data_IF_932294661880
#
_entry.id   IF_932294661880
#
_cell.length_a   1.000
_cell.length_b   1.000
_cell.length_c   1.000
_cell.angle_alpha   90.00
_cell.angle_beta   90.00
_cell.angle_gamma   90.00
#
_symmetry.space_group_name_H-M   'P 1'
#
loop_
_entity.id
_entity.type
_entity.pdbx_description
1 polymer ?
#
# COMPACT_ATOMS: atom_id res chain seq x y z
N UNK A 1 14.90 -54.47 45.15
CA UNK A 1 14.55 -53.29 43.47
C UNK A 1 14.91 -54.12 41.78
N UNK A 2 14.14 -53.49 41.26
CA UNK A 2 14.13 -53.83 39.99
C UNK A 2 13.17 -55.04 39.11
N UNK A 3 12.33 -54.64 39.31
CA UNK A 3 11.27 -54.51 38.06
C UNK A 3 11.00 -55.87 36.87
N UNK A 4 9.48 -56.08 37.23
CA UNK A 4 9.16 -57.08 36.90
C UNK A 4 7.75 -56.64 35.51
N UNK A 5 7.72 -57.35 34.68
CA UNK A 5 7.04 -57.96 33.57
C UNK A 5 6.84 -57.20 32.09
N UNK A 6 7.18 -57.09 30.82
CA UNK A 6 5.99 -56.84 29.96
C UNK A 6 4.72 -57.64 29.81
N UNK A 7 4.23 -56.90 28.83
CA UNK A 7 2.96 -58.16 28.26
C UNK A 7 2.73 -56.54 27.41
N UNK A 8 2.60 -56.52 26.01
CA UNK A 8 1.94 -56.99 25.29
C UNK A 8 0.51 -56.50 24.68
N UNK A 9 0.12 -55.89 23.69
CA UNK A 9 -0.79 -55.99 22.99
C UNK A 9 -0.89 -54.93 22.22
N UNK A 10 -1.00 -55.14 20.74
CA UNK A 10 -1.40 -54.50 19.25
C UNK A 10 -2.84 -54.19 18.77
N UNK A 11 -2.02 -54.17 17.65
CA UNK A 11 -3.78 -53.91 16.72
C UNK A 11 -4.67 -52.67 16.55
N UNK A 12 -4.40 -52.04 15.24
CA UNK A 12 -5.45 -51.86 14.36
C UNK A 12 -4.98 -51.01 12.84
N UNK A 13 -4.58 -51.86 12.20
CA UNK A 13 -4.46 -51.09 11.09
C UNK A 13 -6.07 -50.85 10.06
N UNK A 14 -6.10 -49.67 9.27
CA UNK A 14 -6.65 -49.74 8.65
C UNK A 14 -6.16 -48.54 7.17
N UNK A 15 -5.70 -49.11 6.03
CA UNK A 15 -5.26 -48.36 4.82
C UNK A 15 -6.96 -47.93 4.44
N UNK A 16 -6.77 -46.45 3.52
CA UNK A 16 -7.51 -46.28 2.69
C UNK A 16 -7.43 -44.48 2.45
N UNK A 17 -6.61 -44.69 0.95
CA UNK A 17 -7.38 -43.83 -0.46
C UNK A 17 -6.75 -42.56 -0.44
N UNK A 18 -6.18 -42.08 -1.55
CA UNK A 18 -5.17 -41.13 -2.50
C UNK A 18 -6.85 -40.09 -2.85
N UNK A 19 -6.95 -39.38 -3.77
CA UNK A 19 -7.53 -38.23 -4.02
C UNK A 19 -8.11 -37.44 -3.42
N UNK A 20 -8.86 -36.36 -3.49
CA UNK A 20 -8.20 -35.42 -4.90
C UNK A 20 -8.13 -33.74 -4.33
N UNK A 21 -7.14 -32.77 -5.24
CA UNK A 21 -7.44 -31.34 -5.73
C UNK A 21 -7.48 -30.40 -4.79
N UNK A 22 -6.44 -29.41 -4.01
CA UNK A 22 -6.70 -28.16 -4.82
C UNK A 22 -7.90 -27.51 -4.93
N UNK A 23 -7.32 -26.95 -3.33
CA UNK A 23 -7.91 -25.34 -3.27
C UNK A 23 -6.67 -24.44 -2.73
N UNK A 24 -5.39 -24.26 -3.03
CA UNK A 24 -4.58 -23.21 -3.31
C UNK A 24 -5.06 -21.60 -3.68
N UNK A 25 -6.21 -21.39 -3.11
CA UNK A 25 -6.41 -19.98 -3.61
C UNK A 25 -5.40 -19.26 -3.90
N UNK A 26 -5.44 -19.04 -4.74
CA UNK A 26 -4.48 -17.81 -5.86
C UNK A 26 -4.80 -16.22 -4.50
N UNK A 27 -3.48 -16.15 -4.11
CA UNK A 27 -3.35 -15.04 -2.96
C UNK A 27 -3.26 -13.97 -4.02
N UNK A 28 -4.62 -13.14 -4.60
CA UNK A 28 -4.96 -11.76 -5.26
C UNK A 28 -5.18 -11.15 -4.08
N UNK A 29 -3.56 -10.52 -4.01
CA UNK A 29 -3.07 -9.54 -3.11
C UNK A 29 -2.22 -8.75 -3.81
N UNK A 30 -2.88 -7.77 -4.93
CA UNK A 30 -2.39 -7.14 -5.65
C UNK A 30 -2.89 -5.75 -5.13
N UNK A 31 -2.02 -4.63 -4.05
CA UNK A 31 -2.03 -3.69 -3.44
C UNK A 31 -1.49 -2.72 -4.21
N UNK A 32 -2.06 -1.62 -3.43
CA UNK A 32 -2.66 -0.05 -4.58
C UNK A 32 -1.16 0.86 -4.26
N UNK A 33 -0.39 1.51 -4.96
CA UNK A 33 0.26 2.41 -5.07
C UNK A 33 0.31 2.42 -6.75
N UNK A 34 0.71 4.08 -7.29
CA UNK A 34 1.42 4.49 -8.34
C UNK A 34 0.35 3.80 -9.88
N UNK A 35 -0.52 4.42 -10.52
CA UNK A 35 -1.57 4.17 -11.18
C UNK A 35 -0.53 3.28 -12.87
N UNK A 36 0.57 3.95 -13.04
CA UNK A 36 1.71 2.99 -13.99
C UNK A 36 2.28 2.00 -13.48
N UNK A 37 3.01 2.28 -12.11
CA UNK A 37 3.90 1.05 -11.64
C UNK A 37 3.06 0.08 -11.46
N UNK A 38 1.74 0.06 -11.16
CA UNK A 38 0.73 -1.24 -11.13
C UNK A 38 0.30 -1.63 -12.42
N UNK A 39 0.39 -0.55 -13.55
CA UNK A 39 0.08 -1.34 -15.00
C UNK A 39 1.61 -2.04 -15.57
N UNK A 40 2.62 -1.37 -15.07
CA UNK A 40 3.98 -2.25 -15.81
C UNK A 40 3.97 -4.14 -15.29
N UNK A 41 3.46 -3.94 -13.76
CA UNK A 41 3.19 -5.49 -13.46
C UNK A 41 1.82 -6.26 -13.48
N UNK A 42 1.28 -5.49 -13.89
CA UNK A 42 0.01 -6.45 -14.75
C UNK A 42 0.13 -6.37 -15.57
N UNK A 43 0.47 -5.68 -16.83
CA UNK A 43 1.03 -6.14 -17.84
C UNK A 43 1.79 -6.96 -17.90
N UNK A 44 3.23 -7.24 -17.09
CA UNK A 44 4.33 -8.13 -17.23
C UNK A 44 3.67 -9.48 -16.77
N UNK A 45 2.97 -9.41 -16.05
CA UNK A 45 2.03 -11.01 -15.72
C UNK A 45 0.95 -11.42 -17.05
N UNK A 46 0.09 -10.68 -17.24
CA UNK A 46 -0.82 -10.63 -18.48
C UNK A 46 -0.20 -11.33 -19.52
N UNK A 47 1.47 -10.57 -19.69
CA UNK A 47 2.42 -11.67 -21.12
C UNK A 47 3.15 -12.66 -20.97
N UNK A 48 3.42 -12.86 -19.15
CA UNK A 48 3.62 -14.14 -19.15
C UNK A 48 2.00 -15.10 -19.05
N UNK A 49 0.64 -14.53 -18.66
CA UNK A 49 -0.09 -15.57 -18.95
C UNK A 49 -0.20 -16.13 -20.13
N UNK A 50 -0.13 -15.14 -21.26
CA UNK A 50 -0.24 -15.33 -22.72
C UNK A 50 0.60 -16.33 -23.64
N UNK A 51 1.87 -16.18 -22.49
CA UNK A 51 2.59 -17.34 -22.93
C UNK A 51 2.34 -18.92 -22.74
N UNK A 52 1.53 -19.03 -21.91
CA UNK A 52 1.35 -20.39 -21.10
C UNK A 52 0.90 -21.28 -22.00
N UNK A 53 -0.05 -20.79 -22.90
CA UNK A 53 -0.70 -21.74 -24.13
C UNK A 53 -1.13 -23.17 -23.74
N UNK A 54 -1.74 -23.30 -22.61
CA UNK A 54 -2.34 -24.45 -21.98
C UNK A 54 -1.15 -24.90 -20.99
N UNK A 55 -0.12 -24.60 -21.02
CA UNK A 55 0.93 -25.21 -20.12
C UNK A 55 1.49 -24.76 -18.66
N UNK A 56 1.51 -25.89 -17.72
CA UNK A 56 1.43 -24.99 -16.50
C UNK A 56 2.87 -24.16 -16.45
N UNK A 57 3.76 -23.95 -16.90
CA UNK A 57 5.12 -23.02 -17.25
C UNK A 57 5.08 -22.55 -18.44
N UNK A 58 5.27 -21.38 -19.33
CA UNK A 58 5.11 -20.62 -20.36
C UNK A 58 6.74 -21.69 -20.99
N UNK A 59 6.97 -21.29 -22.35
CA UNK A 59 8.39 -21.58 -23.00
C UNK A 59 9.24 -20.51 -22.73
N UNK A 60 10.42 -20.89 -22.24
CA UNK A 60 11.78 -20.19 -22.44
C UNK A 60 11.90 -19.71 -24.10
N UNK A 61 11.81 -20.40 -24.95
CA UNK A 61 11.67 -20.28 -26.68
C UNK A 61 10.90 -19.18 -26.92
N UNK A 62 9.77 -18.87 -26.21
CA UNK A 62 8.54 -18.22 -26.66
C UNK A 62 9.02 -16.59 -25.83
N UNK A 63 9.47 -16.74 -25.15
CA UNK A 63 9.95 -15.39 -24.32
C UNK A 63 11.29 -14.79 -24.97
N UNK A 64 11.28 -13.12 -25.66
CA UNK A 64 12.10 -12.34 -25.90
C UNK A 64 12.03 -11.08 -25.47
N UNK A 65 12.81 -10.86 -24.56
CA UNK A 65 12.72 -9.49 -23.63
C UNK A 65 13.66 -8.68 -24.57
N UNK A 66 14.28 -8.67 -25.54
CA UNK A 66 14.64 -7.12 -26.14
C UNK A 66 13.48 -6.83 -26.91
N UNK A 67 12.58 -7.04 -27.10
CA UNK A 67 11.71 -6.80 -28.02
C UNK A 67 10.60 -6.20 -27.57
N UNK A 68 9.93 -6.11 -26.13
CA UNK A 68 9.09 -6.07 -25.15
C UNK A 68 9.87 -4.11 -24.79
N UNK A 69 9.37 -3.29 -25.15
CA UNK A 69 9.95 -1.79 -24.58
C UNK A 69 8.84 -1.46 -23.42
N UNK A 70 7.68 -2.40 -23.00
CA UNK A 70 7.05 -1.69 -21.81
C UNK A 70 7.91 -1.61 -20.72
N UNK A 71 8.58 -3.07 -20.52
CA UNK A 71 9.44 -3.77 -19.67
C UNK A 71 10.15 -3.94 -19.67
N UNK A 72 10.81 -4.47 -20.81
CA UNK A 72 11.93 -5.00 -21.03
C UNK A 72 13.45 -4.66 -20.32
N UNK A 73 13.40 -3.16 -20.24
CA UNK A 73 14.63 -2.05 -19.92
C UNK A 73 14.34 -2.52 -18.19
N UNK A 74 13.08 -3.07 -17.63
CA UNK A 74 13.41 -3.31 -16.14
C UNK A 74 12.91 -4.79 -15.47
N UNK A 75 13.94 -5.27 -16.79
CA UNK A 75 13.49 -7.14 -16.18
C UNK A 75 14.90 -7.50 -16.43
N UNK A 76 14.68 -8.80 -15.80
CA UNK A 76 16.24 -9.62 -15.93
C UNK A 76 15.40 -11.65 -15.78
N UNK A 77 16.56 -11.81 -16.61
CA UNK A 77 16.40 -13.25 -16.89
C UNK A 77 17.42 -14.30 -15.93
N UNK A 78 17.12 -15.18 -15.19
CA UNK A 78 17.61 -15.66 -14.34
C UNK A 78 17.77 -17.08 -15.24
N UNK A 79 18.77 -18.02 -15.20
CA UNK A 79 19.08 -19.19 -15.74
C UNK A 79 19.65 -20.35 -14.62
N UNK A 80 18.71 -21.25 -14.07
CA UNK A 80 18.85 -22.34 -13.28
C UNK A 80 19.44 -23.35 -13.65
N UNK A 81 19.16 -23.30 -15.17
CA UNK A 81 19.73 -25.00 -15.48
C UNK A 81 21.26 -25.59 -15.10
N UNK A 82 22.13 -25.01 -14.50
CA UNK A 82 23.45 -25.47 -13.89
C UNK A 82 23.29 -25.66 -12.62
N UNK A 83 22.47 -24.86 -11.52
CA UNK A 83 22.65 -24.87 -10.32
C UNK A 83 21.87 -23.54 -9.40
N UNK A 84 21.29 -23.91 -8.46
CA UNK A 84 20.36 -23.29 -8.21
C UNK A 84 20.87 -22.03 -7.51
N UNK A 85 22.52 -22.26 -6.64
CA UNK A 85 23.06 -21.30 -5.82
C UNK A 85 23.55 -20.57 -6.11
N UNK A 86 24.02 -20.55 -7.16
CA UNK A 86 24.62 -19.30 -8.28
C UNK A 86 24.04 -18.99 -9.91
N UNK A 87 22.39 -18.93 -10.14
CA UNK A 87 22.51 -18.82 -11.60
C UNK A 87 22.90 -17.90 -12.55
N UNK A 88 22.75 -17.84 -13.51
CA UNK A 88 23.73 -17.07 -14.82
C UNK A 88 22.56 -16.16 -14.71
N UNK A 89 23.06 -14.97 -15.08
CA UNK A 89 22.42 -14.02 -15.42
C UNK A 89 22.12 -13.74 -17.66
N UNK A 90 20.96 -14.40 -18.16
CA UNK A 90 20.79 -14.39 -19.13
C UNK A 90 20.66 -13.55 -19.76
N UNK A 91 19.70 -12.44 -19.54
CA UNK A 91 19.51 -11.04 -19.40
C UNK A 91 19.27 -10.02 -18.46
N UNK A 92 19.49 -8.97 -19.07
CA UNK A 92 19.73 -7.76 -18.09
C UNK A 92 18.97 -6.24 -18.59
N UNK A 93 18.21 -5.87 -18.40
CA UNK A 93 17.50 -4.82 -18.38
C UNK A 93 18.33 -3.59 -18.53
N UNK A 94 18.59 -2.70 -19.50
CA UNK A 94 18.99 -1.68 -19.28
C UNK A 94 19.22 -0.90 -18.35
N UNK A 95 17.57 -0.22 -17.94
CA UNK A 95 17.36 0.58 -16.97
C UNK A 95 18.02 -0.24 -15.50
N UNK A 96 17.59 -1.49 -15.33
CA UNK A 96 18.03 -2.07 -13.86
C UNK A 96 19.44 -2.05 -13.91
N UNK A 97 20.27 -2.35 -15.39
CA UNK A 97 21.82 -2.06 -15.10
C UNK A 97 22.52 -0.84 -15.00
N UNK A 98 21.82 0.12 -15.03
CA UNK A 98 22.20 1.29 -14.69
C UNK A 98 22.04 1.49 -13.58
N UNK A 99 20.83 1.51 -12.91
CA UNK A 99 20.62 1.62 -11.74
C UNK A 99 21.39 0.59 -10.62
N UNK A 100 21.60 -0.37 -11.07
CA UNK A 100 22.22 -1.11 -10.30
C UNK A 100 24.35 -0.42 -10.30
N UNK A 101 24.25 0.28 -10.97
CA UNK A 101 26.12 0.79 -11.10
C UNK A 101 26.43 -0.20 -11.48
N UNK A 102 25.71 -1.14 -12.66
CA UNK A 102 26.98 -1.61 -13.33
C UNK A 102 27.54 -1.64 -14.91
N UNK A 103 28.39 -1.65 -14.74
CA UNK A 103 29.88 -1.16 -15.53
C UNK A 103 30.42 -2.61 -16.81
N UNK A 104 30.60 -3.11 -16.44
CA UNK A 104 31.14 -4.48 -16.46
C UNK A 104 30.30 -5.64 -17.36
N UNK A 105 30.46 -6.31 -18.29
CA UNK A 105 29.56 -7.85 -18.13
C UNK A 105 29.40 -8.32 -16.84
N UNK A 106 28.27 -9.07 -16.52
CA UNK A 106 27.69 -9.89 -15.68
C UNK A 106 27.19 -11.18 -15.89
N UNK A 107 28.25 -12.06 -15.75
CA UNK A 107 27.42 -13.54 -15.24
C UNK A 107 26.80 -14.17 -14.67
N UNK A 108 27.06 -14.12 -13.29
CA UNK A 108 26.03 -14.57 -12.58
C UNK A 108 25.32 -13.80 -11.20
N UNK A 109 24.73 -14.40 -10.13
CA UNK A 109 24.22 -13.34 -9.21
C UNK A 109 25.47 -13.15 -8.41
N UNK A 110 26.35 -13.86 -8.39
CA UNK A 110 27.79 -13.68 -6.92
C UNK A 110 28.61 -12.41 -7.74
N UNK A 111 28.22 -11.91 -9.05
CA UNK A 111 29.09 -10.61 -9.01
C UNK A 111 27.77 -9.25 -9.15
N UNK A 112 26.94 -9.80 -8.35
CA UNK A 112 26.05 -8.74 -8.45
C UNK A 112 26.13 -7.70 -7.22
N UNK A 113 26.41 -6.28 -7.32
CA UNK A 113 26.70 -5.49 -6.02
C UNK A 113 26.08 -5.65 -4.70
N UNK A 114 26.46 -6.42 -3.52
CA UNK A 114 25.35 -6.08 -2.78
C UNK A 114 24.36 -5.13 -2.50
N UNK A 115 22.99 -5.06 -1.83
CA UNK A 115 22.25 -3.88 -1.78
C UNK A 115 21.89 -3.22 -2.90
N UNK A 116 22.06 -3.87 -4.08
CA UNK A 116 21.51 -3.79 -5.00
C UNK A 116 19.84 -3.99 -5.34
N UNK A 117 18.85 -3.86 -5.69
CA UNK A 117 17.71 -4.10 -6.59
C UNK A 117 17.74 -6.00 -6.91
N UNK A 118 19.20 -5.89 -8.05
CA UNK A 118 19.08 -7.42 -8.59
C UNK A 118 19.37 -8.41 -7.10
N UNK A 119 19.80 -7.86 -6.36
CA UNK A 119 20.52 -9.10 -4.85
C UNK A 119 19.10 -9.00 -4.19
N UNK A 120 18.43 -7.79 -4.11
CA UNK A 120 16.66 -8.18 -3.57
C UNK A 120 16.12 -9.04 -4.18
N UNK A 121 15.68 -8.89 -5.82
CA UNK A 121 15.37 -9.89 -6.63
C UNK A 121 15.48 -10.86 -6.69
N UNK A 122 17.03 -11.38 -6.15
CA UNK A 122 17.29 -13.04 -5.78
C UNK A 122 17.53 -13.59 -4.65
N UNK A 123 16.73 -12.56 -4.03
CA UNK A 123 16.54 -12.97 -2.25
C UNK A 123 15.49 -13.94 -2.45
N UNK A 124 14.08 -14.04 -3.27
CA UNK A 124 12.87 -14.65 -3.22
C UNK A 124 13.05 -15.62 -4.41
N UNK A 125 13.44 -15.93 -5.48
CA UNK A 125 13.94 -17.02 -6.25
C UNK A 125 13.67 -18.42 -6.07
N UNK A 126 13.99 -18.56 -4.63
CA UNK A 126 14.42 -20.17 -3.40
C UNK A 126 12.08 -20.22 -2.95
N UNK A 127 11.93 -19.36 -3.07
CA UNK A 127 10.56 -19.08 -2.66
C UNK A 127 9.55 -19.69 -4.07
N UNK A 128 9.92 -18.73 -5.08
CA UNK A 128 9.18 -19.25 -6.74
C UNK A 128 9.29 -20.76 -6.79
N UNK A 129 10.87 -21.62 -6.71
CA UNK A 129 11.07 -22.66 -6.97
C UNK A 129 9.86 -23.88 -6.06
N UNK A 130 10.09 -23.26 -4.70
CA UNK A 130 9.29 -24.15 -3.80
C UNK A 130 7.92 -23.51 -3.84
N UNK A 131 7.37 -22.54 -4.59
CA UNK A 131 5.46 -22.21 -4.71
C UNK A 131 5.01 -22.81 -6.11
N UNK A 132 6.03 -22.83 -6.83
CA UNK A 132 5.80 -23.18 -8.73
C UNK A 132 4.76 -21.99 -8.86
N UNK A 133 4.73 -20.91 -8.64
CA UNK A 133 3.73 -20.15 -8.86
C UNK A 133 4.92 -18.39 -8.88
N UNK A 134 4.32 -17.48 -9.69
CA UNK A 134 4.66 -16.16 -9.92
C UNK A 134 4.16 -15.41 -8.54
N UNK A 135 5.45 -14.82 -8.19
CA UNK A 135 5.76 -14.16 -6.99
C UNK A 135 5.42 -12.32 -7.33
N UNK A 136 4.70 -11.81 -6.39
CA UNK A 136 5.20 -10.29 -6.35
C UNK A 136 5.42 -10.04 -5.37
N UNK A 137 6.34 -9.40 -5.18
CA UNK A 137 6.89 -8.65 -3.40
C UNK A 137 7.26 -6.85 -4.00
N UNK A 138 7.06 -6.69 -2.87
CA UNK A 138 7.49 -4.71 -2.71
C UNK A 138 7.75 -4.91 -0.87
N UNK A 139 9.05 -3.94 -1.19
CA UNK A 139 9.98 -3.37 -0.18
C UNK A 139 10.45 -2.05 -0.65
N UNK A 140 10.93 -1.26 0.49
CA UNK A 140 11.65 -0.41 1.08
C UNK A 140 13.00 -0.89 0.80
N UNK A 141 14.25 -0.05 0.54
CA UNK A 141 15.63 -0.15 0.60
C UNK A 141 16.35 1.28 0.71
N UNK A 142 17.14 1.64 1.73
CA UNK A 142 18.30 2.46 1.26
C UNK A 142 19.28 1.45 0.28
N UNK A 143 19.00 2.35 -1.05
CA UNK A 143 20.30 2.04 -2.12
C UNK A 143 21.72 2.34 -1.69
N UNK A 144 22.34 2.20 -2.47
CA UNK A 144 23.92 2.60 -2.40
C UNK A 144 23.94 3.97 -2.67
N UNK A 145 23.74 4.52 -2.85
CA UNK A 145 23.44 6.20 -3.26
C UNK A 145 23.14 7.01 -1.92
N UNK A 146 22.61 6.03 -0.49
CA UNK A 146 22.00 6.71 0.53
C UNK A 146 20.03 6.90 0.43
N UNK A 147 19.74 7.05 -1.10
CA UNK A 147 18.51 7.42 -0.78
C UNK A 147 17.67 6.04 -0.14
N UNK A 148 16.69 6.24 0.22
CA UNK A 148 15.26 5.39 0.39
C UNK A 148 14.26 5.20 -1.19
N UNK A 149 15.08 3.84 -1.41
CA UNK A 149 14.15 3.27 -2.83
C UNK A 149 13.06 2.39 -2.44
N UNK A 150 11.85 2.65 -3.24
CA UNK A 150 10.84 1.90 -2.69
C UNK A 150 10.72 1.05 -4.34
N UNK A 151 11.24 -0.47 -4.04
CA UNK A 151 10.68 -1.30 -5.31
C UNK A 151 9.67 -2.19 -5.23
N UNK A 152 8.92 -2.54 -6.35
CA UNK A 152 7.81 -3.44 -7.05
C UNK A 152 8.60 -4.60 -7.33
N UNK A 153 8.38 -5.64 -7.67
CA UNK A 153 8.94 -6.57 -8.23
C UNK A 153 7.71 -7.71 -8.65
N UNK A 154 7.85 -8.33 -9.96
CA UNK A 154 7.18 -9.68 -9.86
C UNK A 154 8.21 -11.28 -10.88
N UNK A 155 8.38 -12.13 -10.08
CA UNK A 155 8.65 -13.35 -10.53
C UNK A 155 8.17 -13.94 -11.19
N UNK A 156 8.52 -14.84 -12.19
CA UNK A 156 7.44 -15.60 -12.82
C UNK A 156 8.56 -16.53 -13.28
N UNK A 157 8.16 -18.12 -13.23
CA UNK A 157 9.04 -19.53 -13.59
C UNK A 157 8.48 -19.60 -15.30
N UNK A 158 9.32 -19.90 -15.49
CA UNK A 158 9.56 -20.25 -17.07
C UNK A 158 10.56 -21.73 -17.15
N UNK A 159 9.92 -22.70 -18.13
CA UNK A 159 10.22 -23.85 -18.31
C UNK A 159 10.69 -24.13 -19.63
N UNK A 160 12.16 -24.66 -20.02
CA UNK A 160 12.26 -25.23 -21.02
C UNK A 160 11.84 -26.44 -22.12
N UNK A 161 11.06 -27.27 -20.73
CA UNK A 161 10.47 -29.01 -21.10
C UNK A 161 9.05 -28.60 -20.81
N UNK A 162 8.68 -27.91 -19.93
CA UNK A 162 7.29 -27.79 -19.45
C UNK A 162 7.22 -28.69 -17.99
N UNK A 163 8.23 -29.50 -17.18
CA UNK A 163 7.93 -29.77 -16.18
C UNK A 163 9.00 -29.15 -15.16
N UNK A 164 9.94 -28.91 -15.71
CA UNK A 164 11.06 -28.17 -14.51
C UNK A 164 11.49 -26.85 -14.37
N UNK A 165 11.44 -25.87 -13.86
CA UNK A 165 11.35 -24.39 -13.43
C UNK A 165 13.05 -24.45 -13.55
N UNK A 166 13.86 -24.04 -15.17
CA UNK A 166 15.20 -24.19 -14.77
C UNK A 166 15.00 -22.09 -15.29
N UNK A 167 13.95 -21.60 -15.65
CA UNK A 167 14.62 -20.02 -15.94
C UNK A 167 13.72 -19.31 -14.98
N UNK A 168 13.95 -18.14 -14.52
CA UNK A 168 12.79 -17.48 -13.75
C UNK A 168 13.20 -15.92 -14.72
N UNK A 169 11.87 -15.57 -15.21
CA UNK A 169 11.94 -14.07 -15.15
C UNK A 169 11.56 -13.22 -14.28
N UNK A 170 12.14 -11.74 -14.49
CA UNK A 170 11.52 -11.07 -13.07
C UNK A 170 11.72 -9.33 -13.23
N UNK A 171 11.02 -9.05 -13.26
CA UNK A 171 10.14 -7.42 -13.65
C UNK A 171 10.37 -6.40 -12.82
N UNK A 172 11.39 -5.57 -12.20
CA UNK A 172 11.39 -4.79 -10.98
C UNK A 172 10.80 -3.30 -11.76
N UNK A 173 10.41 -2.45 -11.09
CA UNK A 173 10.24 -0.88 -10.62
C UNK A 173 10.41 -0.41 -9.66
N UNK A 174 11.03 0.96 -9.43
CA UNK A 174 11.56 1.27 -8.24
C UNK A 174 11.34 2.97 -8.66
N UNK A 175 11.25 3.53 -7.41
CA UNK A 175 11.20 4.56 -7.31
C UNK A 175 11.47 5.09 -6.01
N UNK A 176 12.90 6.35 -6.45
CA UNK A 176 13.36 6.90 -5.30
C UNK A 176 12.72 8.12 -4.07
N UNK A 177 12.75 7.86 -3.18
CA UNK A 177 12.39 9.31 -2.40
C UNK A 177 13.33 9.96 -2.10
N UNK A 178 13.23 11.13 -2.75
CA UNK A 178 14.18 12.36 -2.33
C UNK A 178 14.40 12.46 -0.43
N UNK A 179 15.54 12.37 -0.40
CA UNK A 179 15.69 12.25 1.44
C UNK A 179 15.34 13.76 1.70
N UNK A 180 14.25 14.01 2.74
CA UNK A 180 14.18 15.11 3.71
C UNK A 180 15.09 15.96 3.88
N UNK A 181 16.06 14.80 4.33
CA UNK A 181 17.62 15.58 5.17
C UNK A 181 18.56 16.07 4.01
N UNK A 182 18.56 15.93 2.86
CA UNK A 182 19.44 17.12 1.93
C UNK A 182 18.33 17.76 1.63
N UNK A 183 17.13 17.95 1.42
CA UNK A 183 16.37 18.87 1.10
C UNK A 183 16.64 19.71 2.16
N UNK A 184 16.27 19.39 3.68
CA UNK A 184 16.59 20.41 5.35
C UNK A 184 17.73 20.39 4.92
N UNK A 185 18.79 20.15 4.39
CA UNK A 185 20.68 20.53 4.73
C UNK A 185 20.42 21.81 3.55
N UNK A 186 20.29 21.55 2.30
CA UNK A 186 19.93 22.22 1.06
C UNK A 186 19.31 23.82 1.81
N UNK A 187 17.64 23.55 2.14
CA UNK A 187 17.12 24.55 2.53
C UNK A 187 17.59 25.51 4.40
N UNK A 188 18.46 24.86 4.95
CA UNK A 188 19.72 25.27 6.06
C UNK A 188 20.83 26.11 5.42
N UNK A 189 21.67 25.38 4.73
CA UNK A 189 22.18 26.02 3.49
C UNK A 189 22.07 27.66 3.14
N UNK A 190 20.57 27.42 2.15
CA UNK A 190 20.08 28.70 1.48
C UNK A 190 19.58 29.49 2.52
N UNK A 191 18.83 29.26 3.73
CA UNK A 191 17.98 30.07 4.79
C UNK A 191 19.84 30.37 5.21
N UNK A 192 20.89 30.31 5.75
CA UNK A 192 22.24 30.77 6.26
C UNK A 192 22.58 31.78 5.24
N UNK A 193 22.67 31.28 3.59
CA UNK A 193 23.13 32.23 2.79
C UNK A 193 22.13 33.37 2.77
N UNK A 194 21.14 33.23 2.87
CA UNK A 194 20.45 34.51 2.99
C UNK A 194 20.75 35.37 3.97
N UNK A 195 20.63 34.74 4.99
CA UNK A 195 21.14 35.49 6.24
C UNK A 195 22.23 36.04 6.36
N UNK A 196 23.45 35.34 5.88
CA UNK A 196 24.34 36.06 5.52
C UNK A 196 24.47 36.47 4.78
N UNK A 197 23.89 37.26 3.63
CA UNK A 197 23.95 38.91 3.09
C UNK A 197 23.60 40.04 3.71
N UNK A 198 24.60 40.63 3.79
CA UNK A 198 24.44 41.57 5.01
C UNK A 198 23.31 42.97 3.78
N UNK A 199 22.18 42.77 4.76
CA UNK A 199 21.34 44.12 4.69
C UNK A 199 21.73 45.37 4.52
N UNK A 200 22.30 46.32 3.56
CA UNK A 200 22.35 47.24 3.24
C UNK A 200 21.57 48.24 3.92
N UNK A 201 21.39 48.95 5.42
CA UNK A 201 20.23 49.42 5.80
C UNK A 201 20.89 51.09 5.69
N UNK A 202 19.95 51.85 5.48
CA UNK A 202 20.53 53.63 5.10
C UNK A 202 20.23 54.18 4.06
N UNK A 203 19.13 54.19 4.17
CA UNK A 203 18.44 55.46 3.32
C UNK A 203 19.23 56.45 2.28
N UNK A 204 18.82 56.62 1.06
CA UNK A 204 18.34 58.05 0.34
C UNK A 204 17.25 57.51 -1.56
N UNK A 205 16.11 58.32 -1.78
CA UNK A 205 15.78 58.47 -2.81
C UNK A 205 14.57 57.69 -3.00
N UNK A 206 13.69 57.79 -2.38
CA UNK A 206 12.29 58.55 -3.27
C UNK A 206 12.71 59.49 -4.20
N UNK A 207 12.08 59.15 -5.57
CA UNK A 207 12.07 60.25 -6.41
C UNK A 207 12.33 59.95 -8.20
N UNK A 208 11.72 58.55 -9.06
CA UNK A 208 11.79 58.91 -10.37
C UNK A 208 9.92 58.51 -10.96
N UNK A 209 9.12 59.01 -10.28
CA UNK A 209 8.15 60.32 -11.42
C UNK A 209 7.43 59.02 -12.33
N UNK A 210 6.31 59.00 -11.78
CA UNK A 210 5.08 59.16 -13.17
C UNK A 210 5.14 58.68 -14.75
N UNK A 211 4.47 57.79 -14.72
CA UNK A 211 3.52 57.37 -16.04
C UNK A 211 3.67 56.76 -17.23
N UNK A 212 3.28 56.49 -18.80
CA UNK A 212 1.79 56.62 -18.79
C UNK A 212 1.13 55.21 -18.80
N UNK A 213 0.24 54.41 -18.06
CA UNK A 213 -0.71 53.61 -18.92
C UNK A 213 -2.08 53.38 -18.01
N UNK A 214 -2.48 54.45 -17.92
CA UNK A 214 -3.86 54.21 -17.31
C UNK A 214 -5.19 53.46 -17.77
N UNK A 215 -5.78 52.93 -17.34
CA UNK A 215 -7.27 52.39 -16.97
C UNK A 215 -7.21 50.76 -17.89
N UNK A 216 -7.84 50.08 -17.16
CA UNK A 216 -9.39 50.22 -16.98
C UNK A 216 -9.45 49.14 -15.29
N UNK A 217 -10.42 49.68 -15.02
CA UNK A 217 -11.09 49.63 -13.36
C UNK A 217 -11.83 48.42 -13.38
N UNK A 218 -11.50 47.62 -12.87
CA UNK A 218 -13.19 46.67 -11.84
C UNK A 218 -13.69 45.81 -12.30
N UNK A 219 -14.16 45.04 -11.37
CA UNK A 219 -15.48 44.26 -10.96
C UNK A 219 -15.44 42.82 -11.91
N UNK A 220 -15.38 41.61 -10.64
CA UNK A 220 -16.27 40.80 -10.42
C UNK A 220 -17.00 41.25 -9.64
N UNK A 221 -18.42 40.11 -9.12
CA UNK A 221 -18.50 38.80 -9.31
C UNK A 221 -19.90 38.77 -9.82
N UNK A 222 -20.60 37.88 -10.51
CA UNK A 222 -21.94 37.17 -10.28
C UNK A 222 -21.71 35.48 -10.31
N UNK A 223 -22.63 35.21 -9.32
CA UNK A 223 -22.93 33.70 -9.51
C UNK A 223 -23.87 33.50 -10.06
N UNK A 224 -23.92 32.29 -10.60
CA UNK A 224 -25.00 31.61 -11.25
C UNK A 224 -25.00 29.77 -10.74
N UNK A 225 -25.50 29.28 -10.18
CA UNK A 225 -26.45 28.64 -9.49
C UNK A 225 -26.79 27.39 -10.84
N UNK A 226 -26.53 25.98 -10.97
CA UNK A 226 -27.01 24.91 -11.67
C UNK A 226 -27.71 24.44 -10.94
N UNK A 227 -29.03 24.45 -11.28
CA UNK A 227 -30.38 23.36 -11.05
C UNK A 227 -30.49 22.13 -11.27
N UNK A 228 -30.17 21.49 -10.52
CA UNK A 228 -30.80 20.23 -10.86
C UNK A 228 -31.96 19.49 -11.10
N UNK A 229 -31.95 18.77 -11.88
CA UNK A 229 -33.17 18.14 -12.59
C UNK A 229 -32.91 16.64 -13.36
N UNK A 230 -33.76 15.47 -12.10
CA UNK A 230 -34.32 14.44 -12.67
C UNK A 230 -35.33 14.71 -12.87
N UNK A 231 -35.77 13.53 -13.67
CA UNK A 231 -36.04 12.45 -13.26
C UNK A 231 -36.20 11.24 -13.75
N UNK A 232 -35.71 9.89 -13.21
CA UNK A 232 -36.75 8.65 -13.52
C UNK A 232 -37.17 7.62 -14.86
N UNK A 233 -36.40 6.50 -15.17
CA UNK A 233 -36.84 5.56 -15.45
C UNK A 233 -36.84 4.36 -14.66
N UNK A 234 -37.27 3.52 -13.63
CA UNK A 234 -37.27 2.20 -13.37
C UNK A 234 -37.72 1.02 -14.27
N UNK A 235 -37.49 0.04 -14.86
CA UNK A 235 -37.72 -1.11 -14.73
C UNK A 235 -36.80 -2.49 -15.05
N UNK A 236 -36.94 -3.15 -13.81
CA UNK A 236 -37.42 -4.49 -14.07
C UNK A 236 -36.80 -5.56 -13.39
N UNK A 237 -35.93 -6.42 -12.92
CA UNK A 237 -36.20 -7.23 -12.76
C UNK A 237 -35.50 -8.87 -13.56
N UNK A 238 -34.08 -9.31 -13.21
CA UNK A 238 -34.55 -11.15 -13.00
C UNK A 238 -33.71 -11.54 -11.43
N UNK A 239 -33.93 -12.13 -10.88
CA UNK A 239 -33.45 -12.97 -9.74
C UNK A 239 -33.46 -14.13 -10.39
N UNK A 240 -32.25 -14.90 -9.86
CA UNK A 240 -31.89 -16.19 -9.26
C UNK A 240 -30.50 -16.73 -10.07
N UNK A 241 -29.56 -17.07 -9.67
CA UNK A 241 -29.53 -18.20 -8.27
C UNK A 241 -29.22 -18.06 -7.06
N UNK A 242 -29.35 -18.31 -6.27
CA UNK A 242 -29.01 -17.81 -4.44
C UNK A 242 -28.28 -20.02 -4.11
N UNK A 243 -27.22 -19.93 -3.67
CA UNK A 243 -27.08 -20.85 -2.67
C UNK A 243 -25.69 -20.67 -2.62
N UNK A 244 -25.49 -19.31 -1.36
CA UNK A 244 -25.68 -19.63 0.13
C UNK A 244 -24.46 -20.55 0.63
N UNK A 245 -23.44 -19.74 1.42
CA UNK A 245 -22.93 -19.72 3.02
C UNK A 245 -22.02 -18.85 2.81
N UNK A 246 -22.12 -17.45 3.46
CA UNK A 246 -22.57 -16.63 4.73
C UNK A 246 -21.65 -17.09 5.60
N UNK A 247 -20.86 -15.90 6.53
CA UNK A 247 -21.08 -14.58 6.80
C UNK A 247 -20.53 -13.68 6.62
N UNK A 248 -20.62 -12.26 6.63
CA UNK A 248 -19.78 -10.62 7.57
C UNK A 248 -20.68 -9.73 6.53
N UNK A 249 -21.39 -9.18 5.78
CA UNK A 249 -21.86 -8.11 5.03
C UNK A 249 -22.94 -7.60 5.65
N UNK A 250 -22.97 -6.79 7.11
CA UNK A 250 -24.05 -6.69 7.78
C UNK A 250 -24.48 -5.06 6.76
N UNK A 251 -25.85 -5.08 6.15
CA UNK A 251 -27.01 -3.96 5.82
C UNK A 251 -26.30 -2.62 5.85
N UNK A 252 -25.25 -2.05 5.15
CA UNK A 252 -25.35 -0.72 5.17
C UNK A 252 -26.62 0.60 5.29
N UNK A 253 -27.01 1.14 6.18
CA UNK A 253 -28.01 1.86 5.57
C UNK A 253 -27.39 2.63 4.74
N UNK A 254 -28.86 2.51 3.73
CA UNK A 254 -28.37 3.90 2.68
C UNK A 254 -28.63 5.26 3.00
N UNK A 255 -27.49 6.11 3.63
CA UNK A 255 -27.98 7.39 3.95
C UNK A 255 -26.27 8.33 3.67
N UNK A 256 -25.78 8.96 3.46
CA UNK A 256 -24.14 9.60 3.48
C UNK A 256 -23.54 9.28 4.99
N UNK A 257 -24.63 8.59 6.19
CA UNK A 257 -23.31 8.53 7.20
C UNK A 257 -22.93 6.94 6.54
N UNK A 258 -24.12 6.23 6.58
CA UNK A 258 -23.46 5.11 6.06
C UNK A 258 -22.63 4.61 5.01
N UNK A 259 -22.21 5.60 3.80
CA UNK A 259 -21.28 5.87 2.82
C UNK A 259 -19.95 6.32 3.61
N UNK A 260 -20.08 7.12 4.20
CA UNK A 260 -18.70 7.92 4.85
C UNK A 260 -18.21 6.66 5.76
N UNK A 261 -19.16 5.75 6.11
CA UNK A 261 -18.73 4.22 7.19
C UNK A 261 -17.85 3.38 6.48
N UNK A 262 -18.50 3.38 5.12
CA UNK A 262 -18.01 2.70 4.18
C UNK A 262 -17.21 2.73 3.63
N UNK A 263 -16.99 4.01 3.29
CA UNK A 263 -15.28 4.99 3.20
C UNK A 263 -14.23 4.90 3.71
N UNK A 264 -14.67 4.70 5.41
CA UNK A 264 -13.86 4.64 6.53
C UNK A 264 -13.37 3.57 6.78
N UNK A 265 -13.52 2.23 6.46
CA UNK A 265 -13.86 1.09 6.70
C UNK A 265 -13.09 0.46 5.36
N UNK A 266 -13.36 0.68 4.25
CA UNK A 266 -12.29 0.46 3.39
C UNK A 266 -11.15 0.87 3.82
N UNK A 267 -10.60 2.45 3.74
CA UNK A 267 -9.77 3.03 4.35
C UNK A 267 -9.16 1.70 5.70
N UNK A 268 -9.66 1.67 6.47
CA UNK A 268 -9.20 0.97 7.14
C UNK A 268 -8.69 -0.51 6.74
N UNK A 269 -9.15 -0.94 6.25
CA UNK A 269 -9.29 -2.38 5.72
C UNK A 269 -7.79 -2.61 4.29
N UNK A 270 -7.52 -1.40 3.94
CA UNK A 270 -5.98 -1.04 3.10
C UNK A 270 -5.25 -0.88 4.61
N UNK A 271 -5.41 -0.66 5.41
CA UNK A 271 -4.27 0.11 6.53
C UNK A 271 -4.05 -1.19 7.04
N UNK A 272 -5.33 -2.62 7.00
CA UNK A 272 -4.95 -4.10 7.75
C UNK A 272 -3.94 -5.19 6.50
N UNK A 273 -4.43 -4.48 5.72
CA UNK A 273 -4.04 -5.38 4.14
C UNK A 273 -2.40 -5.16 3.88
N UNK A 274 -2.01 -3.58 4.48
CA UNK A 274 -0.50 -3.16 4.43
C UNK A 274 0.32 -3.40 5.31
N UNK A 275 -0.13 -4.71 6.22
CA UNK A 275 0.74 -5.04 7.14
C UNK A 275 1.12 -3.95 8.23
N UNK A 276 0.73 -2.85 9.00
CA UNK A 276 0.22 -2.42 9.84
C UNK A 276 1.76 -1.22 9.59
N UNK A 277 2.34 -1.12 8.41
CA UNK A 277 3.58 -0.41 8.26
C UNK A 277 3.48 0.90 7.72
N UNK A 278 2.33 1.07 6.96
CA UNK A 278 1.80 2.04 5.73
C UNK A 278 1.54 3.23 6.54
N UNK A 279 2.77 4.10 6.97
CA UNK A 279 1.77 5.56 7.50
C UNK A 279 0.96 6.34 6.57
N UNK A 280 1.11 6.22 5.66
CA UNK A 280 -0.10 6.70 4.71
C UNK A 280 -1.34 6.18 4.72
N UNK A 281 -1.17 4.74 4.50
CA UNK A 281 -2.70 3.96 4.58
C UNK A 281 -3.29 4.41 6.15
N UNK A 282 -2.52 4.55 7.19
CA UNK A 282 -2.82 4.51 8.49
C UNK A 282 -3.49 6.09 9.04
N UNK A 283 -2.65 7.30 7.99
CA UNK A 283 -2.78 8.25 8.07
C UNK A 283 -4.47 8.44 7.20
N UNK A 284 -4.77 7.71 6.30
CA UNK A 284 -5.69 8.21 5.65
C UNK A 284 -6.96 7.26 6.65
N UNK A 285 -6.63 6.83 7.09
CA UNK A 285 -7.37 5.56 8.03
C UNK A 285 -8.06 6.46 9.03
N UNK A 286 -7.26 7.04 9.56
CA UNK A 286 -7.31 7.69 10.77
C UNK A 286 -8.04 9.08 10.18
N UNK A 287 -7.71 9.75 9.24
CA UNK A 287 -8.24 11.13 8.78
C UNK A 287 -9.81 10.81 8.41
N UNK A 288 -10.19 9.15 7.84
CA UNK A 288 -11.62 9.11 7.24
C UNK A 288 -12.33 9.24 8.68
N UNK A 289 -11.94 8.33 9.81
CA UNK A 289 -12.36 8.15 11.05
C UNK A 289 -12.86 9.51 11.80
N UNK A 290 -11.85 10.08 11.75
CA UNK A 290 -12.07 11.82 11.87
C UNK A 290 -13.17 12.42 11.32
N UNK A 291 -13.24 12.40 10.02
CA UNK A 291 -14.52 12.87 8.98
C UNK A 291 -15.55 12.47 9.06
N UNK A 292 -16.09 10.53 9.48
CA UNK A 292 -16.97 10.14 9.71
C UNK A 292 -17.32 10.66 11.49
N UNK A 293 -16.63 10.88 12.21
CA UNK A 293 -16.84 11.05 13.89
C UNK A 293 -17.23 12.67 13.64
N UNK A 294 -17.11 13.27 12.96
CA UNK A 294 -17.77 14.48 13.12
C UNK A 294 -18.75 14.98 12.01
N UNK A 295 -18.83 14.20 11.04
CA UNK A 295 -20.48 13.63 10.72
C UNK A 295 -21.32 13.16 11.25
N UNK A 296 -21.08 12.24 12.10
CA UNK A 296 -21.94 11.25 13.50
C UNK A 296 -22.18 12.71 14.53
N UNK A 297 -21.60 13.49 14.57
CA UNK A 297 -22.04 14.74 15.50
C UNK A 297 -23.50 14.81 15.68
N UNK A 298 -24.06 15.10 13.83
CA UNK A 298 -25.08 15.77 13.34
C UNK A 298 -25.69 14.30 12.95
N UNK A 299 -25.90 13.60 12.94
CA UNK A 299 -26.81 12.68 12.85
C UNK A 299 -26.88 11.38 13.39
N UNK A 300 -26.61 11.65 14.71
CA UNK A 300 -26.90 10.98 16.10
C UNK A 300 -27.82 9.77 16.18
N UNK A 301 -29.15 9.71 15.49
CA UNK A 301 -29.83 8.48 15.44
C UNK A 301 -29.27 7.44 14.27
N UNK A 302 -28.63 8.03 12.91
CA UNK A 302 -28.28 7.36 12.37
C UNK A 302 -27.00 6.58 12.85
N UNK A 303 -25.89 7.32 13.78
CA UNK A 303 -25.23 6.70 14.32
C UNK A 303 -26.09 5.49 15.24
N UNK A 304 -26.79 5.73 16.20
CA UNK A 304 -27.35 4.51 16.85
C UNK A 304 -27.60 3.26 16.17
N UNK A 305 -28.37 3.78 15.04
CA UNK A 305 -28.91 2.62 14.03
C UNK A 305 -27.20 1.75 13.98
N UNK A 306 -26.25 2.40 13.21
CA UNK A 306 -25.14 1.92 13.10
C UNK A 306 -24.49 1.02 14.29
N UNK A 307 -24.37 1.44 15.71
CA UNK A 307 -23.59 1.15 16.36
C UNK A 307 -24.75 -0.16 17.04
N UNK A 308 -26.03 -0.25 16.68
CA UNK A 308 -26.61 -1.18 17.08
C UNK A 308 -26.92 -2.24 16.30
N UNK A 309 -26.78 -2.33 14.47
CA UNK A 309 -26.77 -2.96 13.77
C UNK A 309 -24.96 -3.73 13.91
N UNK A 310 -24.12 -3.33 14.53
CA UNK A 310 -22.68 -3.67 15.00
C UNK A 310 -23.02 -4.34 16.18
N UNK A 311 -23.68 -4.51 16.66
CA UNK A 311 -23.86 -5.22 18.14
C UNK A 311 -22.61 -4.20 19.45
N UNK A 312 -22.82 -2.85 19.07
CA UNK A 312 -22.05 -2.57 19.99
C UNK A 312 -22.49 -1.68 21.11
N UNK A 313 -22.56 -2.13 22.13
CA UNK A 313 -23.19 -1.57 23.61
C UNK A 313 -23.25 0.00 23.85
N UNK A 314 -24.36 0.61 24.24
CA UNK A 314 -24.34 2.09 24.38
C UNK A 314 -23.27 2.59 25.96
N UNK A 315 -23.15 1.69 26.51
CA UNK A 315 -22.07 2.10 27.24
C UNK A 315 -20.18 2.87 27.36
N UNK A 316 -20.17 2.36 26.19
CA UNK A 316 -18.46 2.88 25.87
C UNK A 316 -18.62 4.14 25.32
N UNK A 317 -17.70 4.84 25.78
CA UNK A 317 -17.43 6.38 24.84
C UNK A 317 -17.62 6.81 23.82
N UNK A 318 -18.70 7.25 22.93
CA UNK A 318 -18.92 7.37 21.84
C UNK A 318 -17.53 7.04 20.80
N UNK A 319 -16.46 8.21 20.79
CA UNK A 319 -15.19 7.70 19.95
C UNK A 319 -14.64 6.53 20.19
N UNK A 320 -14.42 5.69 20.96
CA UNK A 320 -13.98 4.32 21.31
C UNK A 320 -15.03 3.37 20.53
N UNK A 321 -16.44 3.74 20.14
CA UNK A 321 -17.82 2.81 19.50
C UNK A 321 -17.29 3.00 18.07
N UNK A 322 -16.82 4.25 17.79
CA UNK A 322 -16.98 5.03 15.91
C UNK A 322 -15.47 4.28 15.53
N UNK A 323 -14.60 4.02 16.43
CA UNK A 323 -13.25 3.62 16.33
C UNK A 323 -13.53 2.00 16.13
N UNK A 324 -14.15 1.90 16.96
CA UNK A 324 -14.39 0.21 16.94
C UNK A 324 -15.25 -0.05 15.50
N UNK A 325 -16.07 0.73 15.17
CA UNK A 325 -17.24 0.69 13.90
C UNK A 325 -16.61 0.60 12.52
N UNK A 326 -15.14 1.57 12.53
CA UNK A 326 -14.65 1.56 11.49
C UNK A 326 -13.48 0.26 11.40
N UNK A 327 -12.57 0.48 12.44
CA UNK A 327 -11.29 -0.23 12.01
C UNK A 327 -12.07 -2.00 12.44
N UNK A 328 -12.88 -2.36 13.42
CA UNK A 328 -13.33 -3.38 13.75
C UNK A 328 -13.17 -4.19 14.76
N UNK A 329 -13.69 -5.28 15.09
CA UNK A 329 -13.65 -5.59 16.53
C UNK A 329 -12.77 -6.46 16.44
N UNK A 330 -11.85 -7.19 15.62
CA UNK A 330 -10.62 -7.92 15.10
C UNK A 330 -9.17 -7.26 15.39
N UNK A 331 -9.76 -5.95 15.46
CA UNK A 331 -7.66 -5.13 15.87
C UNK A 331 -7.48 -5.17 17.44
N UNK A 332 -6.06 -5.31 16.89
CA UNK A 332 -5.66 -5.06 18.25
C UNK A 332 -5.83 -3.87 19.24
N UNK A 333 -6.36 -4.10 20.33
CA UNK A 333 -6.55 -3.45 21.61
C UNK A 333 -6.11 -2.00 21.70
N UNK A 334 -4.67 -2.32 21.99
CA UNK A 334 -4.21 -1.02 22.06
C UNK A 334 -3.82 -0.31 21.14
N UNK A 335 -3.83 -0.85 19.69
CA UNK A 335 -4.07 0.36 18.58
C UNK A 335 -5.32 1.01 18.81
N UNK A 336 -6.40 0.21 18.53
CA UNK A 336 -7.82 0.96 18.76
C UNK A 336 -7.66 2.08 20.03
N UNK A 337 -6.97 1.52 21.74
CA UNK A 337 -7.02 2.71 22.59
C UNK A 337 -6.33 3.54 21.68
N UNK A 338 -4.97 3.72 21.10
CA UNK A 338 -4.07 4.40 20.93
C UNK A 338 -5.14 5.59 19.44
N UNK A 339 -5.78 4.76 18.99
CA UNK A 339 -6.88 5.83 17.77
C UNK A 339 -7.89 6.56 18.16
N UNK A 340 -8.05 5.87 19.30
CA UNK A 340 -9.14 6.45 20.21
C UNK A 340 -8.82 8.06 20.86
N UNK A 341 -7.58 8.21 20.92
CA UNK A 341 -6.75 8.98 21.65
C UNK A 341 -6.56 10.05 21.20
N UNK A 342 -6.17 10.15 19.88
CA UNK A 342 -5.64 10.76 19.03
C UNK A 342 -6.96 11.45 18.36
N UNK A 343 -8.26 10.80 17.64
CA UNK A 343 -9.26 11.46 17.43
C UNK A 343 -9.71 12.32 18.61
N UNK A 344 -9.74 11.50 19.35
CA UNK A 344 -10.61 12.80 20.91
C UNK A 344 -9.63 14.33 21.09
N UNK A 345 -8.35 13.55 20.82
CA UNK A 345 -7.58 14.94 20.75
C UNK A 345 -7.63 15.96 19.60
N UNK A 346 -7.95 15.24 18.39
CA UNK A 346 -8.33 16.27 17.09
C UNK A 346 -9.69 16.80 17.55
N UNK A 347 -10.62 16.06 17.64
CA UNK A 347 -11.80 16.91 18.52
C UNK A 347 -11.90 18.11 19.14
N UNK A 348 -10.96 17.72 20.44
CA UNK A 348 -10.73 18.59 21.55
C UNK A 348 -10.25 19.89 21.06
N UNK A 349 -9.63 20.15 19.57
CA UNK A 349 -8.86 20.65 18.82
C UNK A 349 -9.31 21.51 17.67
N UNK A 350 -11.19 20.57 17.60
CA UNK A 350 -11.92 21.26 16.75
C UNK A 350 -11.49 21.46 15.57
N UNK A 351 -10.43 20.13 14.94
CA UNK A 351 -10.10 19.93 13.31
C UNK A 351 -11.28 19.38 12.71
N UNK A 352 -11.76 20.36 11.69
CA UNK A 352 -12.43 20.26 10.63
C UNK A 352 -12.02 19.32 9.92
N UNK A 353 -13.64 18.23 8.76
CA UNK A 353 -13.30 17.26 7.76
C UNK A 353 -12.27 17.74 7.02
N UNK A 354 -11.72 16.81 7.14
CA UNK A 354 -10.51 16.98 6.02
C UNK A 354 -9.03 17.91 6.62
N UNK A 355 -9.10 18.18 7.73
CA UNK A 355 -8.04 18.96 8.46
C UNK A 355 -7.16 17.72 9.57
N UNK A 356 -7.54 16.64 9.40
CA UNK A 356 -6.68 15.36 10.13
C UNK A 356 -5.17 15.36 9.86
N UNK A 357 -4.99 15.48 8.27
CA UNK A 357 -3.44 15.47 7.92
C UNK A 357 -2.43 16.44 8.75
N UNK A 358 -3.08 18.00 8.32
CA UNK A 358 -2.54 19.06 8.39
C UNK A 358 -1.60 19.08 10.30
N UNK A 359 -3.68 18.33 11.05
CA UNK A 359 -3.10 18.38 12.34
C UNK A 359 -1.88 17.22 13.01
N UNK A 360 -1.98 15.77 12.10
CA UNK A 360 -1.19 14.56 11.94
C UNK A 360 0.41 15.51 12.11
N UNK A 361 0.81 16.31 10.66
CA UNK A 361 2.04 16.62 10.42
C UNK A 361 2.20 17.94 11.53
N UNK A 362 1.45 18.79 12.20
CA UNK A 362 2.13 19.55 13.84
C UNK A 362 2.71 18.66 14.87
N UNK A 363 2.79 17.02 14.75
CA UNK A 363 3.38 16.52 16.05
C UNK A 363 4.46 15.43 14.83
N UNK A 364 4.71 15.94 13.61
CA UNK A 364 5.84 14.84 12.64
C UNK A 364 5.62 13.43 12.33
N UNK A 365 3.60 13.35 12.93
CA UNK A 365 3.61 11.67 12.53
C UNK A 365 3.59 11.44 13.68
N UNK A 366 3.89 11.74 14.73
CA UNK A 366 3.95 10.49 15.98
C UNK A 366 2.45 10.65 16.38
N UNK A 367 1.87 9.03 16.50
CA UNK A 367 1.02 9.31 17.50
C UNK A 367 0.67 8.87 18.67
N UNK A 368 2.01 8.59 19.33
CA UNK A 368 2.12 8.43 20.77
C UNK A 368 2.38 9.60 21.29
N UNK A 369 2.90 10.20 20.71
CA UNK A 369 3.50 12.13 21.27
C UNK A 369 1.55 12.74 21.46
N UNK A 370 0.94 12.49 20.36
CA UNK A 370 -0.39 13.35 20.15
C UNK A 370 -1.18 12.31 21.52
N UNK A 371 -1.15 11.07 21.78
CA UNK A 371 -1.70 10.24 22.61
C UNK A 371 -1.73 10.78 24.14
N UNK A 372 -0.22 11.15 24.14
CA UNK A 372 0.42 11.39 25.83
C UNK A 372 -0.32 12.78 25.42
N UNK A 373 -0.39 13.70 25.03
CA UNK A 373 -0.83 14.84 24.98
C UNK A 373 -2.14 15.17 25.52
N UNK A 374 -2.91 14.02 24.93
CA UNK A 374 -3.81 13.97 24.94
C UNK A 374 -4.68 13.26 26.42
N UNK A 375 -3.59 12.26 27.09
CA UNK A 375 -3.87 12.15 28.46
C UNK A 375 -3.20 12.75 29.65
N UNK A 376 -2.20 13.76 29.34
CA UNK A 376 -2.32 14.97 30.23
C UNK A 376 -3.41 16.18 30.39
N UNK A 377 -3.79 16.35 29.16
CA UNK A 377 -5.00 17.08 29.80
C UNK A 377 -6.40 16.65 29.90
N UNK A 378 -6.39 14.85 30.17
CA UNK A 378 -7.19 14.87 30.69
C UNK A 378 -7.31 14.22 32.41
N UNK A 379 -5.76 14.48 33.07
CA UNK A 379 -5.78 14.35 34.64
C UNK A 379 -6.00 15.97 34.63
N UNK A 380 -6.18 17.00 34.17
CA UNK A 380 -6.17 18.80 34.31
C UNK A 380 -7.60 18.80 34.24
#
# INVERSE_FOLDING_TARGET
>A
MDTVRGRDDGRAGATTSAHDAADAGVNDVMFDLGGDERRMHVRAYNHWVSLLDGRPYPSIANLEPETITDFGPHSVLLDFSHGMGDPKIAYLGRALREECGLEGPIATIADVPPRSLLSRLTDHYLQIIANRAPIGFEAEFVSSRGRTTLYRGILMPFASAGETIDFIFGVINWKELADADMQATLSAELDAAVRATPQASGEAAQVWADGPSGGFDSAAPAMQELVLDEPLSSDTLSSDTLSSDTLSAGIVPNGPLGEQLAMARESAAHFRAAEARGRAALQRALSRAHDFAVAAEHEGDDLAALLSVAGLPGESAAMAQIVQLVFGANFEAGRLSLFTDVLRHARRHQVPVGGLPSFLDGYDGDLSAIAAAAAEHAAT
#
